data_IF_681226931516
#
_entry.id   IF_681226931516
#
_cell.length_a   1.000
_cell.length_b   1.000
_cell.length_c   1.000
_cell.angle_alpha   90.00
_cell.angle_beta   90.00
_cell.angle_gamma   90.00
#
_symmetry.space_group_name_H-M   'P 1'
#
loop_
_entity.id
_entity.type
_entity.pdbx_description
1 polymer ?
#
# COMPACT_ATOMS: atom_id res chain seq x y z
N UNK A 1 50.14 -6.20 21.07
CA UNK A 1 49.42 -4.79 20.58
C UNK A 1 48.52 -5.71 19.29
N UNK A 2 48.63 -6.80 18.73
CA UNK A 2 47.38 -7.40 17.55
C UNK A 2 46.04 -7.18 17.83
N UNK A 3 46.08 -7.54 19.20
CA UNK A 3 44.51 -7.90 19.73
C UNK A 3 43.53 -6.43 19.66
N UNK A 4 44.29 -5.76 20.04
CA UNK A 4 43.68 -4.25 19.98
C UNK A 4 43.17 -3.58 18.03
N UNK A 5 44.32 -3.78 17.37
CA UNK A 5 43.74 -3.62 15.89
C UNK A 5 42.85 -4.06 15.47
N UNK A 6 42.28 -5.62 15.51
CA UNK A 6 41.19 -6.38 15.37
C UNK A 6 39.72 -6.16 15.90
N UNK A 7 40.01 -5.32 16.89
CA UNK A 7 38.57 -4.77 17.81
C UNK A 7 37.90 -3.69 16.76
N UNK A 8 39.07 -2.63 16.40
CA UNK A 8 38.38 -1.27 15.63
C UNK A 8 38.42 -1.77 14.01
N UNK A 9 38.66 -2.79 14.18
CA UNK A 9 38.10 -2.74 12.17
C UNK A 9 36.58 -3.23 12.56
N UNK A 10 36.45 -4.36 13.46
CA UNK A 10 35.30 -4.78 13.70
C UNK A 10 34.16 -3.57 13.99
N UNK A 11 34.61 -2.69 14.82
CA UNK A 11 33.20 -1.44 15.02
C UNK A 11 33.11 -0.79 13.33
N UNK A 12 33.93 -0.45 12.37
CA UNK A 12 34.21 0.33 11.73
C UNK A 12 33.02 0.02 10.48
N UNK A 13 33.14 -1.60 10.38
CA UNK A 13 32.00 -2.31 9.82
C UNK A 13 30.77 -2.41 10.11
N UNK A 14 30.79 -2.20 10.84
CA UNK A 14 28.80 -2.09 12.00
C UNK A 14 28.36 -0.77 11.20
N UNK A 15 29.68 0.10 10.95
CA UNK A 15 29.00 1.71 11.39
C UNK A 15 28.24 1.73 9.11
N UNK A 16 29.31 1.40 8.45
CA UNK A 16 29.18 1.13 6.98
C UNK A 16 27.51 0.77 6.91
N UNK A 17 26.86 -0.46 7.87
CA UNK A 17 25.62 -0.82 7.30
C UNK A 17 24.23 -0.01 7.85
N UNK A 18 24.22 0.70 8.94
CA UNK A 18 23.80 1.83 9.25
C UNK A 18 22.73 2.50 8.18
N UNK A 19 22.98 2.48 6.85
CA UNK A 19 22.62 3.90 5.83
C UNK A 19 21.93 3.34 4.85
N UNK A 20 20.94 1.90 5.27
CA UNK A 20 19.89 1.56 4.40
C UNK A 20 18.74 2.79 4.82
N UNK A 21 18.62 3.58 4.46
CA UNK A 21 17.43 4.44 4.57
C UNK A 21 16.07 3.52 4.26
N UNK A 22 14.87 3.68 4.78
CA UNK A 22 13.73 3.09 4.79
C UNK A 22 13.17 3.73 4.07
N UNK A 23 12.82 3.43 2.65
CA UNK A 23 12.10 4.08 1.58
C UNK A 23 11.07 3.25 1.97
N UNK A 24 9.77 4.47 2.48
CA UNK A 24 8.51 4.21 2.30
C UNK A 24 8.03 4.54 0.80
N UNK A 25 7.54 3.19 0.32
CA UNK A 25 6.73 3.10 -1.01
C UNK A 25 5.61 4.12 -0.79
N UNK A 26 5.48 5.07 -1.73
CA UNK A 26 4.49 5.98 -2.15
C UNK A 26 3.26 4.37 -2.29
N UNK A 27 2.61 4.51 -1.53
CA UNK A 27 1.18 3.62 -1.72
C UNK A 27 0.19 4.45 -2.82
N UNK A 28 0.13 3.87 -4.24
CA UNK A 28 -0.83 4.64 -4.85
C UNK A 28 -2.84 4.28 -4.44
N UNK A 29 -2.82 4.72 -3.38
CA UNK A 29 -4.71 4.43 -3.53
C UNK A 29 -5.76 5.27 -3.55
N UNK A 30 -6.35 3.96 -4.23
CA UNK A 30 -7.97 4.40 -4.47
C UNK A 30 -9.22 4.98 -3.20
N UNK A 31 -9.43 5.87 -3.04
CA UNK A 31 -10.98 5.80 -1.98
C UNK A 31 -11.62 5.90 -2.99
N UNK A 32 -12.50 4.76 -3.15
CA UNK A 32 -14.28 5.15 -3.57
C UNK A 32 -15.08 5.37 -2.91
N UNK A 33 -16.17 6.12 -3.35
CA UNK A 33 -17.16 6.70 -2.33
C UNK A 33 -18.06 6.39 -3.53
N UNK A 34 -19.45 5.71 -3.04
CA UNK A 34 -20.26 4.95 -4.29
C UNK A 34 -21.58 4.50 -3.08
N UNK A 35 -22.83 4.47 -3.90
CA UNK A 35 -23.74 3.90 -4.08
C UNK A 35 -24.54 2.49 -4.87
N UNK A 36 -24.02 2.03 -4.91
CA UNK A 36 -23.82 1.20 -6.07
C UNK A 36 -24.05 -0.21 -5.06
N UNK A 37 -24.62 -0.75 -5.12
CA UNK A 37 -25.41 -1.98 -3.49
C UNK A 37 -25.72 -3.14 -4.50
N UNK A 38 -26.48 -2.96 -5.59
CA UNK A 38 -26.70 -4.53 -6.20
C UNK A 38 -25.59 -5.24 -6.75
N UNK A 39 -26.30 -6.41 -6.95
CA UNK A 39 -25.10 -7.60 -7.13
C UNK A 39 -24.26 -7.10 -8.81
N UNK A 40 -25.44 -6.13 -10.12
CA UNK A 40 -24.65 -6.38 -11.06
C UNK A 40 -23.82 -4.90 -11.00
N UNK A 41 -24.31 -3.91 -10.51
CA UNK A 41 -23.28 -2.83 -9.76
C UNK A 41 -21.52 -3.24 -9.19
N UNK A 42 -21.73 -3.88 -8.04
CA UNK A 42 -20.74 -4.99 -7.47
C UNK A 42 -19.85 -5.75 -8.67
N UNK A 43 -20.08 -6.49 -9.25
CA UNK A 43 -19.58 -7.01 -10.81
C UNK A 43 -18.92 -6.10 -11.52
N UNK A 44 -19.84 -4.76 -12.21
CA UNK A 44 -18.54 -3.89 -12.53
C UNK A 44 -18.10 -3.17 -11.45
N UNK A 45 -18.04 -2.82 -10.18
CA UNK A 45 -16.76 -2.70 -8.84
C UNK A 45 -15.90 -3.27 -9.74
N UNK A 46 -16.05 -4.73 -9.12
CA UNK A 46 -14.94 -5.72 -9.29
C UNK A 46 -13.78 -5.57 -10.42
N UNK A 47 -14.30 -5.15 -11.82
CA UNK A 47 -13.98 -4.87 -12.99
C UNK A 47 -13.00 -3.61 -12.91
N UNK A 48 -13.53 -2.71 -12.42
CA UNK A 48 -12.67 -1.31 -12.29
C UNK A 48 -11.34 -1.45 -11.17
N UNK A 49 -12.18 -2.60 -10.21
CA UNK A 49 -10.68 -2.93 -9.01
C UNK A 49 -9.62 -3.44 -9.19
N UNK A 50 -10.28 -4.24 -10.37
CA UNK A 50 -8.71 -5.43 -10.87
C UNK A 50 -8.14 -4.62 -11.97
N UNK A 51 -8.44 -3.79 -12.57
CA UNK A 51 -7.52 -2.99 -13.74
C UNK A 51 -6.99 -1.95 -12.79
N UNK A 52 -7.11 -0.77 -12.12
CA UNK A 52 -6.73 -0.37 -10.97
C UNK A 52 -5.72 -1.36 -10.30
N UNK A 53 -5.95 -2.28 -9.68
CA UNK A 53 -5.02 -3.41 -9.33
C UNK A 53 -3.63 -3.85 -10.20
N UNK A 54 -3.67 -3.83 -11.19
CA UNK A 54 -3.22 -4.21 -12.65
C UNK A 54 -2.07 -3.07 -12.70
N UNK A 55 -2.52 -1.65 -12.88
CA UNK A 55 -1.47 -0.54 -12.49
C UNK A 55 -1.10 -0.35 -11.36
N UNK A 56 -1.15 -0.83 -10.59
CA UNK A 56 -0.18 -1.10 -9.07
C UNK A 56 -1.39 0.32 -8.13
N UNK A 57 -2.55 0.22 -8.17
CA UNK A 57 -3.47 0.70 -6.91
C UNK A 57 -3.83 0.16 -5.66
N UNK A 58 -3.84 0.68 -4.61
CA UNK A 58 -4.66 0.13 -3.38
C UNK A 58 -5.74 0.44 -4.05
N UNK A 59 -6.48 -0.48 -3.40
CA UNK A 59 -8.80 -0.08 -3.29
C UNK A 59 -8.85 -0.27 -2.05
N UNK A 60 -9.96 1.41 -1.53
CA UNK A 60 -10.60 1.29 -0.24
C UNK A 60 -11.24 1.83 -0.62
N UNK A 61 -12.41 0.65 -0.07
CA UNK A 61 -13.83 0.49 -0.51
C UNK A 61 -14.45 2.02 0.63
N UNK A 62 -15.68 2.90 0.32
CA UNK A 62 -16.58 3.30 0.82
C UNK A 62 -17.91 3.18 0.46
N UNK A 63 -18.94 2.22 0.66
CA UNK A 63 -20.10 2.35 0.16
C UNK A 63 -20.94 2.94 1.44
N UNK A 64 -22.04 3.58 0.27
CA UNK A 64 -22.59 4.41 0.72
C UNK A 64 -24.28 3.53 1.09
N UNK A 65 -24.87 3.79 2.27
CA UNK A 65 -26.34 2.19 1.92
C UNK A 65 -27.19 3.66 1.63
N UNK A 66 -28.11 3.13 0.51
CA UNK A 66 -29.57 3.87 0.51
C UNK A 66 -29.28 4.26 -0.67
N UNK A 67 -28.11 4.91 -1.19
CA UNK A 67 -27.92 5.83 -2.47
C UNK A 67 -28.91 5.58 -3.66
N UNK A 68 -28.83 4.31 -3.77
CA UNK A 68 -29.34 3.87 -5.30
C UNK A 68 -30.67 3.86 -5.90
N UNK A 69 -31.84 3.70 -4.69
CA UNK A 69 -32.83 3.52 -5.38
C UNK A 69 -34.23 3.33 -3.75
N UNK A 70 -33.50 3.18 -2.94
CA UNK A 70 -34.42 2.60 -1.54
C UNK A 70 -35.17 4.25 -1.51
N UNK A 71 -34.86 5.66 -2.08
CA UNK A 71 -35.48 6.68 -2.20
C UNK A 71 -36.28 7.23 -3.52
N UNK A 72 -36.84 5.98 -3.99
CA UNK A 72 -37.69 6.45 -5.01
C UNK A 72 -38.69 5.43 -5.21
#
# INVERSE_FOLDING_TARGET
MGRFLTTTAAIALALAGAGVSARAADVKEVQMLHWWTSGGEAAALNVLKEDLSKEGFAWKDVPVAGGGGDAA
#
